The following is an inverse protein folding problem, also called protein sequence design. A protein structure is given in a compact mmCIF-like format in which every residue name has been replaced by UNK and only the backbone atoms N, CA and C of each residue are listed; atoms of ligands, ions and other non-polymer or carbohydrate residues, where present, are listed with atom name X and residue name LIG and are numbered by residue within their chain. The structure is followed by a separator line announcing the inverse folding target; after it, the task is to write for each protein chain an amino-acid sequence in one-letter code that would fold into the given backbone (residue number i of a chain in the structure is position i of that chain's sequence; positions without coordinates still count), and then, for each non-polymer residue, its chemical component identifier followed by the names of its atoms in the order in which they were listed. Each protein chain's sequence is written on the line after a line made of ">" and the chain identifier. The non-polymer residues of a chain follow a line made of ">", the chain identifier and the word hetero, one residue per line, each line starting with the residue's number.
data_IF_966317459527
#
_entry.id   IF_966317459527
#
_cell.length_a   1.000
_cell.length_b   1.000
_cell.length_c   1.000
_cell.angle_alpha   90.00
_cell.angle_beta   90.00
_cell.angle_gamma   90.00
#
_symmetry.space_group_name_H-M   'P 1'
#
loop_
_entity.id
_entity.type
_entity.pdbx_description
1 polymer ?
#
# COMPACT_ATOMS: atom_id res chain seq x y z
N UNK A 1 -7.23 -3.47 7.28
CA UNK A 1 -6.93 -2.89 6.13
C UNK A 1 -5.70 -3.25 5.34
N UNK A 2 -6.99 -4.24 4.45
CA UNK A 2 -6.24 -4.73 3.17
C UNK A 2 -7.69 -4.09 2.18
N UNK A 3 -7.20 -4.17 1.08
CA UNK A 3 -7.84 -3.64 -0.51
C UNK A 3 -7.63 -4.31 -1.19
N UNK A 4 -8.90 -4.71 -1.58
CA UNK A 4 -9.19 -5.55 -3.14
C UNK A 4 -8.14 -4.82 -4.30
N UNK A 5 -8.14 -4.94 -5.01
CA UNK A 5 -7.37 -4.61 -6.32
C UNK A 5 -8.55 -4.79 -7.60
N UNK A 6 -9.46 -4.14 -7.41
CA UNK A 6 -10.10 -4.33 -8.75
C UNK A 6 -9.54 -4.83 -9.91
N UNK A 7 -10.13 -5.77 -10.79
CA UNK A 7 -9.88 -6.22 -11.86
C UNK A 7 -9.75 -5.26 -13.05
N UNK A 8 -9.04 -4.67 -14.26
CA UNK A 8 -8.22 -3.50 -14.59
C UNK A 8 -9.36 -3.75 -15.87
N UNK A 9 -9.76 -2.32 -16.11
CA UNK A 9 -10.66 -1.99 -16.94
C UNK A 9 -10.35 -2.89 -18.07
N UNK A 10 -11.17 -2.62 -18.91
CA UNK A 10 -10.84 -3.69 -19.93
C UNK A 10 -10.02 -3.07 -21.52
N UNK A 11 -8.73 -3.54 -21.97
CA UNK A 11 -8.35 -3.18 -22.75
C UNK A 11 -6.81 -2.67 -21.52
N UNK A 12 -7.09 -2.58 -20.50
CA UNK A 12 -5.85 -2.18 -19.53
C UNK A 12 -5.25 -3.72 -18.96
N UNK A 13 -3.99 -3.70 -18.45
CA UNK A 13 -3.48 -4.87 -17.97
C UNK A 13 -2.99 -4.17 -16.81
N UNK A 14 -3.40 -5.09 -15.47
CA UNK A 14 -2.41 -4.41 -14.11
C UNK A 14 -1.25 -4.82 -14.04
N UNK A 15 -0.58 -3.88 -13.56
CA UNK A 15 1.00 -4.09 -13.67
C UNK A 15 1.30 -4.03 -11.96
N UNK A 16 1.46 -4.80 -11.29
CA UNK A 16 2.35 -4.74 -9.54
C UNK A 16 3.63 -4.14 -9.56
N UNK A 17 4.08 -3.81 -10.27
CA UNK A 17 5.05 -3.28 -10.63
C UNK A 17 4.82 -1.57 -10.29
N UNK A 18 3.54 -1.22 -10.58
CA UNK A 18 3.50 0.43 -10.58
C UNK A 18 2.13 0.66 -9.87
N UNK A 19 2.31 0.62 -8.78
CA UNK A 19 1.09 0.37 -7.73
C UNK A 19 1.60 1.38 -6.44
N UNK A 20 1.08 2.23 -6.03
CA UNK A 20 1.54 3.01 -4.95
C UNK A 20 0.56 3.31 -3.71
N UNK A 21 0.91 3.37 -2.11
CA UNK A 21 -0.09 3.19 -1.73
C UNK A 21 0.16 4.77 -0.80
N UNK A 22 -0.58 5.30 -0.85
CA UNK A 22 -0.41 6.28 0.07
C UNK A 22 -1.67 6.53 1.13
N UNK A 23 -1.30 7.36 2.56
CA UNK A 23 -2.16 7.26 3.67
C UNK A 23 -2.38 8.96 3.73
N UNK A 24 -3.68 9.54 4.71
CA UNK A 24 -3.34 10.19 5.07
C UNK A 24 -4.79 10.47 6.23
N UNK A 25 -3.89 10.74 7.37
CA UNK A 25 -4.18 11.05 8.81
C UNK A 25 -4.49 12.41 8.78
N UNK A 26 -4.38 13.15 8.36
CA UNK A 26 -4.70 14.73 8.84
C UNK A 26 -5.45 15.20 7.25
N UNK A 27 -6.31 16.09 6.92
CA UNK A 27 -6.88 16.07 5.46
C UNK A 27 -5.95 17.54 5.21
N UNK A 28 -5.78 17.19 3.68
CA UNK A 28 -4.45 17.54 2.53
C UNK A 28 -3.19 17.09 2.77
N UNK A 29 -2.75 16.19 3.88
CA UNK A 29 -1.20 15.45 4.01
C UNK A 29 -1.22 14.39 3.43
N UNK A 30 -1.06 13.70 2.35
CA UNK A 30 -0.82 12.41 2.44
C UNK A 30 0.10 11.95 2.31
N UNK A 31 0.89 11.12 3.06
CA UNK A 31 1.91 10.37 3.49
C UNK A 31 2.24 8.92 2.55
N UNK A 32 3.72 8.62 1.64
CA UNK A 32 3.89 7.52 1.15
C UNK A 32 4.16 6.19 2.25
N UNK A 33 3.52 5.08 1.65
CA UNK A 33 3.83 4.04 2.14
C UNK A 33 4.33 3.59 1.04
N UNK A 34 5.60 3.04 1.66
CA UNK A 34 6.48 1.87 0.91
C UNK A 34 6.07 0.64 0.85
N UNK A 35 6.61 -0.06 -0.44
CA UNK A 35 6.48 -1.38 -0.85
C UNK A 35 7.75 -2.35 -0.15
N UNK A 36 6.67 -3.84 0.02
CA UNK A 36 8.18 -4.85 0.75
C UNK A 36 7.82 -6.04 0.30
N UNK A 37 8.26 -6.79 -0.30
CA UNK A 37 7.75 -8.16 -0.76
C UNK A 37 7.60 -9.33 -0.36
N UNK A 38 7.25 -9.04 0.91
CA UNK A 38 6.77 -9.96 1.77
C UNK A 38 6.47 -9.48 3.34
N UNK A 39 5.46 -10.10 3.83
CA UNK A 39 4.85 -9.90 5.29
C UNK A 39 6.24 -9.88 6.59
N UNK A 40 6.75 -10.40 6.12
CA UNK A 40 7.58 -11.08 6.67
C UNK A 40 9.04 -9.28 6.54
N UNK A 41 8.93 -8.51 5.87
CA UNK A 41 9.57 -7.79 5.71
C UNK A 41 8.97 -6.13 6.67
N UNK A 42 7.80 -6.27 6.71
CA UNK A 42 7.02 -5.26 7.63
C UNK A 42 8.46 -5.05 8.80
N UNK A 43 9.34 -4.22 8.78
CA UNK A 43 9.78 -3.55 9.67
C UNK A 43 8.77 -2.60 10.58
N UNK A 44 9.52 -3.06 12.22
CA UNK A 44 9.17 -1.42 12.98
C UNK A 44 9.20 -0.40 12.74
N UNK A 45 9.04 0.47 12.67
CA UNK A 45 9.07 2.21 12.66
C UNK A 45 9.10 2.23 10.77
N UNK A 46 8.59 1.36 9.91
CA UNK A 46 8.60 1.69 8.76
C UNK A 46 6.89 1.44 8.08
N UNK A 47 6.60 2.49 7.48
CA UNK A 47 5.31 2.64 6.88
C UNK A 47 5.33 1.76 5.72
N UNK A 48 4.88 0.34 5.74
CA UNK A 48 5.19 -0.69 4.62
C UNK A 48 3.69 -1.45 4.01
N UNK A 49 3.66 -1.74 3.25
CA UNK A 49 2.33 -2.37 2.34
C UNK A 49 3.11 -3.83 1.52
N UNK A 50 2.23 -4.94 1.42
CA UNK A 50 2.59 -5.87 0.76
C UNK A 50 1.61 -6.19 0.08
N UNK A 51 2.10 -7.02 -0.84
CA UNK A 51 0.90 -7.85 -2.13
C UNK A 51 0.65 -9.37 -1.13
N UNK A 52 -1.12 -9.57 -1.36
CA UNK A 52 -1.39 -10.85 -0.56
C UNK A 52 -0.55 -11.92 -1.31
N UNK A 53 -0.16 -11.92 -2.86
CA UNK A 53 0.69 -12.21 -3.75
C UNK A 53 1.67 -11.99 -4.42
N UNK A 54 2.93 -12.39 -4.48
CA UNK A 54 3.98 -11.47 -5.16
C UNK A 54 3.84 -11.34 -6.82
N UNK A 55 3.16 -12.64 -7.33
CA UNK A 55 3.12 -12.93 -8.77
C UNK A 55 2.12 -12.53 -9.10
N UNK A 56 0.50 -13.06 -8.78
CA UNK A 56 -0.66 -12.41 -8.98
C UNK A 56 -1.35 -11.78 -7.56
N UNK A 57 -1.22 -10.87 -7.45
CA UNK A 57 -1.72 -9.87 -6.24
C UNK A 57 -3.55 -9.75 -6.98
N UNK A 58 -4.14 -9.76 -5.75
CA UNK A 58 -5.55 -9.41 -5.25
C UNK A 58 -6.05 -8.50 -4.66
N UNK A 59 -5.38 -8.25 -3.75
CA UNK A 59 -5.39 -7.57 -2.36
C UNK A 59 -4.15 -6.71 -2.58
N UNK A 60 -4.05 -5.34 -1.73
CA UNK A 60 -2.88 -4.89 -1.28
C UNK A 60 -3.18 -4.79 0.68
N UNK A 61 -2.04 -4.88 0.86
CA UNK A 61 -2.28 -5.39 2.11
C UNK A 61 -1.43 -4.09 3.48
N UNK A 62 -1.56 -3.65 4.38
CA UNK A 62 -1.08 -2.63 5.14
C UNK A 62 0.01 -3.86 5.93
N UNK A 63 1.06 -3.48 6.04
CA UNK A 63 1.77 -3.86 7.13
C UNK A 63 1.28 -3.43 8.61
N UNK A 64 1.37 -4.18 9.52
CA UNK A 64 0.30 -4.09 10.97
C UNK A 64 0.70 -2.91 11.63
N UNK A 65 1.42 -2.40 11.56
CA UNK A 65 1.66 -1.24 12.69
C UNK A 65 1.40 0.06 11.37
N UNK A 66 1.26 -0.07 10.17
CA UNK A 66 0.68 1.05 9.64
C UNK A 66 -0.87 0.67 9.67
N UNK A 67 -1.40 -0.57 9.65
CA UNK A 67 -2.34 -0.71 10.23
C UNK A 67 -3.18 -0.22 11.11
N UNK A 68 -2.27 -0.27 12.20
CA UNK A 68 -2.52 0.54 13.55
C UNK A 68 -2.48 1.66 13.82
N UNK A 69 -1.71 2.82 13.08
CA UNK A 69 -1.99 4.11 13.21
C UNK A 69 -2.82 4.53 12.10
N UNK A 70 -3.20 3.97 11.08
CA UNK A 70 -4.67 4.28 10.21
C UNK A 70 -5.84 4.10 11.13
N UNK A 71 -5.48 2.82 11.59
CA UNK A 71 -6.76 2.74 12.99
C UNK A 71 -6.83 3.46 14.33
N UNK A 72 -6.29 4.20 14.40
CA UNK A 72 -5.77 5.19 15.71
C UNK A 72 -6.50 6.77 14.74
N UNK A 73 -6.70 6.73 13.71
CA UNK A 73 -6.76 8.10 13.00
C UNK A 73 -8.53 8.22 12.64
N UNK A 74 -9.17 8.95 13.01
CA UNK A 74 -10.71 9.56 12.89
C UNK A 74 -10.96 9.83 11.66
N UNK A 75 -10.10 10.33 11.13
CA UNK A 75 -10.26 10.60 9.24
C UNK A 75 -8.98 10.04 8.63
N UNK A 76 -9.05 8.71 8.81
CA UNK A 76 -7.76 8.03 8.31
C UNK A 76 -8.28 7.34 6.44
N UNK A 77 -7.69 8.13 5.78
CA UNK A 77 -7.81 7.72 4.06
C UNK A 77 -6.80 7.17 3.54
N UNK A 78 -7.16 6.03 2.84
CA UNK A 78 -5.81 5.39 1.78
C UNK A 78 -6.32 5.72 0.56
N UNK A 79 -5.30 5.73 -0.03
CA UNK A 79 -5.31 6.05 -1.76
C UNK A 79 -4.31 5.03 -2.73
N UNK A 80 -5.22 3.91 -3.55
CA UNK A 80 -4.29 3.23 -4.10
C UNK A 80 -3.99 4.34 -5.23
N UNK A 81 -2.67 4.29 -5.86
CA UNK A 81 -2.67 5.01 -7.01
C UNK A 81 -1.94 3.64 -8.15
N UNK A 82 -2.29 3.64 -9.28
CA UNK A 82 -2.32 2.75 -10.43
C UNK A 82 -1.59 3.34 -11.50
N UNK A 83 -0.35 2.76 -12.04
CA UNK A 83 0.70 3.43 -13.24
C UNK A 83 1.93 4.28 -13.10
N UNK A 84 2.14 4.25 -11.86
CA UNK A 84 3.25 5.28 -11.86
C UNK A 84 4.03 3.73 -10.72
N UNK A 85 5.41 3.57 -11.18
CA UNK A 85 6.85 2.96 -10.68
C UNK A 85 6.40 2.87 -9.68
N UNK A 86 6.52 1.74 -8.21
CA UNK A 86 6.20 1.80 -7.28
C UNK A 86 7.51 2.16 -6.37
N UNK A 87 7.03 3.10 -5.11
CA UNK A 87 8.10 3.55 -4.26
C UNK A 87 8.34 1.88 -3.08
N UNK A 88 9.85 1.38 -3.09
CA UNK A 88 9.81 0.27 -2.36
C UNK A 88 10.22 0.77 -0.76
N UNK A 89 10.14 0.21 0.24
CA UNK A 89 9.99 0.60 1.88
C UNK A 89 11.84 0.33 2.06
N UNK A 90 12.34 1.37 2.15
CA UNK A 90 13.87 1.19 2.52
C UNK A 90 13.93 1.98 3.62
N UNK A 91 14.37 1.18 4.70
CA UNK A 91 15.21 1.80 6.31
C UNK A 91 16.85 2.38 5.69
N UNK A 92 16.20 4.05 5.69
CA UNK A 92 16.96 4.75 5.92
C UNK A 92 17.98 5.24 6.79
#
# INVERSE_FOLDING_TARGET
>A
CEWDIRAPPSGKTFDPAKVNVAYETTPGMPMDIGWVDAPTACAPGLPAWHFDNPTAPTKVIACPETCATLRAADHARVTLAFGCERKVARPE
#
